data_IF_647197273254
#
_entry.id   IF_647197273254
#
_cell.length_a   1.000
_cell.length_b   1.000
_cell.length_c   1.000
_cell.angle_alpha   90.00
_cell.angle_beta   90.00
_cell.angle_gamma   90.00
#
_symmetry.space_group_name_H-M   'P 1'
#
loop_
_entity.id
_entity.type
_entity.pdbx_description
1 polymer ?
#
# COMPACT_ATOMS: atom_id res chain seq x y z
N UNK A 1 -22.49 -15.16 -4.00
CA UNK A 1 -21.20 -14.68 -3.94
C UNK A 1 -20.45 -14.58 -5.09
N UNK A 2 -19.78 -13.21 -5.42
CA UNK A 2 -19.09 -13.01 -6.59
C UNK A 2 -17.71 -14.43 -6.18
N UNK A 3 -17.75 -14.88 -7.90
CA UNK A 3 -16.85 -16.13 -7.69
C UNK A 3 -15.30 -15.14 -7.55
N UNK A 4 -14.50 -15.94 -6.55
CA UNK A 4 -13.20 -15.03 -6.44
C UNK A 4 -12.18 -15.73 -7.12
N UNK A 5 -11.82 -15.31 -8.00
CA UNK A 5 -10.56 -15.98 -8.98
C UNK A 5 -9.44 -16.86 -7.94
N UNK A 6 -8.89 -17.60 -8.86
CA UNK A 6 -8.00 -18.42 -7.67
C UNK A 6 -6.55 -17.18 -7.32
N UNK A 7 -5.60 -17.47 -6.53
CA UNK A 7 -4.69 -16.95 -6.52
C UNK A 7 -3.43 -16.88 -7.70
N UNK A 8 -2.96 -16.09 -7.42
CA UNK A 8 -1.75 -15.49 -8.64
C UNK A 8 -0.24 -16.56 -8.69
N UNK A 9 0.22 -17.15 -9.08
CA UNK A 9 1.14 -18.08 -8.74
C UNK A 9 2.08 -17.42 -9.22
N UNK A 10 2.49 -16.32 -9.22
CA UNK A 10 4.07 -15.53 -8.95
C UNK A 10 3.58 -14.15 -9.41
N UNK A 11 4.92 -13.09 -9.46
CA UNK A 11 4.37 -11.78 -9.85
C UNK A 11 4.63 -11.56 -11.39
N UNK A 12 4.90 -12.42 -12.20
CA UNK A 12 4.20 -12.06 -13.21
C UNK A 12 3.03 -12.07 -13.68
N UNK A 13 2.46 -13.57 -12.99
CA UNK A 13 0.38 -13.34 -12.92
C UNK A 13 -0.07 -11.91 -12.68
N UNK A 14 0.99 -12.08 -11.54
CA UNK A 14 0.32 -10.27 -10.78
C UNK A 14 0.49 -9.22 -11.78
N UNK A 15 1.24 -9.05 -12.27
CA UNK A 15 1.90 -8.09 -13.20
C UNK A 15 0.65 -8.29 -14.53
N UNK A 16 0.36 -9.32 -15.17
CA UNK A 16 -0.68 -9.26 -16.09
C UNK A 16 -2.17 -8.78 -15.46
N UNK A 17 -2.17 -9.51 -14.31
CA UNK A 17 -3.71 -8.68 -13.37
C UNK A 17 -3.64 -7.58 -13.55
N UNK A 18 -2.78 -6.50 -13.05
CA UNK A 18 -2.45 -5.39 -12.90
C UNK A 18 -3.24 -4.77 -13.97
N UNK A 19 -2.08 -5.30 -15.11
CA UNK A 19 -2.29 -4.33 -16.50
C UNK A 19 -4.26 -4.52 -16.55
N UNK A 20 -4.50 -5.68 -16.96
CA UNK A 20 -5.68 -5.98 -17.64
C UNK A 20 -6.88 -5.30 -16.40
N UNK A 21 -6.62 -4.96 -15.03
CA UNK A 21 -7.48 -4.18 -14.22
C UNK A 21 -7.31 -2.32 -14.85
N UNK A 22 -6.79 -2.18 -15.27
CA UNK A 22 -5.72 -0.95 -15.58
C UNK A 22 -6.27 -0.73 -16.95
N UNK A 23 -6.94 -1.50 -17.75
CA UNK A 23 -7.17 -1.62 -19.38
C UNK A 23 -9.00 -1.48 -19.14
N UNK A 24 -9.52 -1.86 -17.73
CA UNK A 24 -10.72 -2.17 -17.83
C UNK A 24 -11.82 -1.52 -17.55
N UNK A 25 -12.68 -0.75 -18.37
CA UNK A 25 -12.96 0.45 -18.57
C UNK A 25 -14.52 0.62 -16.97
N UNK A 26 -15.03 -0.96 -17.40
CA UNK A 26 -15.92 -1.15 -16.13
C UNK A 26 -15.04 -1.38 -14.77
N UNK A 27 -14.16 -1.62 -14.55
CA UNK A 27 -13.39 -1.17 -12.85
C UNK A 27 -13.09 0.12 -12.62
N UNK A 28 -13.02 0.80 -13.83
CA UNK A 28 -12.63 2.10 -13.74
C UNK A 28 -10.93 2.34 -13.65
N UNK A 29 -10.29 1.31 -14.43
CA UNK A 29 -9.02 1.55 -14.85
C UNK A 29 -8.31 2.81 -15.63
N UNK A 30 -9.32 3.12 -16.62
CA UNK A 30 -8.80 4.21 -17.36
C UNK A 30 -8.77 5.82 -16.32
N UNK A 31 -9.43 5.84 -15.60
CA UNK A 31 -9.68 6.55 -14.43
C UNK A 31 -7.94 6.73 -13.14
N UNK A 32 -7.70 5.48 -13.29
CA UNK A 32 -7.26 4.92 -12.41
C UNK A 32 -5.20 5.35 -13.24
N UNK A 33 -5.14 4.69 -14.45
CA UNK A 33 -4.67 5.29 -15.69
C UNK A 33 -3.88 6.46 -15.81
N UNK A 34 -5.27 7.34 -16.01
CA UNK A 34 -4.74 8.49 -16.68
C UNK A 34 -4.39 9.31 -14.85
N UNK A 35 -4.92 9.43 -13.88
CA UNK A 35 -4.38 9.69 -12.73
C UNK A 35 -2.62 9.47 -12.42
N UNK A 36 -2.31 8.36 -12.57
CA UNK A 36 -0.55 7.56 -12.71
C UNK A 36 0.01 8.73 -14.01
N UNK A 37 -0.81 8.64 -15.33
CA UNK A 37 0.10 9.84 -16.07
C UNK A 37 0.29 10.88 -15.61
N UNK A 38 -0.58 11.95 -14.96
CA UNK A 38 -0.77 12.98 -14.15
C UNK A 38 0.43 13.47 -13.11
N UNK A 39 0.53 12.38 -12.24
CA UNK A 39 1.10 11.79 -11.30
C UNK A 39 2.86 11.43 -11.67
N UNK A 40 3.07 11.20 -12.91
CA UNK A 40 4.30 10.63 -13.64
C UNK A 40 4.70 12.32 -13.74
N UNK A 41 3.88 13.38 -13.93
CA UNK A 41 4.46 14.50 -14.37
C UNK A 41 6.01 14.85 -13.39
N UNK A 42 5.58 14.20 -12.29
CA UNK A 42 6.79 14.68 -10.71
C UNK A 42 7.52 13.84 -10.50
N UNK A 43 7.35 12.32 -10.72
CA UNK A 43 7.85 11.19 -10.21
C UNK A 43 8.05 10.21 -10.76
N UNK A 44 8.51 8.70 -10.82
CA UNK A 44 7.99 7.62 -10.38
C UNK A 44 6.83 7.37 -9.56
N UNK A 45 5.88 6.50 -10.10
CA UNK A 45 4.57 5.90 -9.37
C UNK A 45 4.12 4.73 -9.64
N UNK A 46 3.95 4.12 -8.06
CA UNK A 46 3.56 2.95 -7.68
C UNK A 46 1.74 2.57 -7.07
N UNK A 47 1.31 1.95 -7.46
CA UNK A 47 -0.04 1.43 -6.57
C UNK A 47 0.56 0.59 -5.53
N UNK A 48 0.41 0.47 -4.65
CA UNK A 48 0.76 -0.28 -3.14
C UNK A 48 -0.28 -0.72 -2.24
N UNK A 49 0.39 -2.15 -2.22
CA UNK A 49 -0.27 -2.50 -0.70
C UNK A 49 -1.58 -3.29 -1.39
N UNK A 50 -2.82 -2.52 -1.07
CA UNK A 50 -4.03 -3.53 -0.57
C UNK A 50 -4.91 -3.89 -2.14
N UNK A 51 -4.64 -2.98 -3.07
CA UNK A 51 -5.22 -3.42 -4.60
C UNK A 51 -4.20 -4.40 -5.14
N UNK A 52 -3.30 -4.28 -5.01
CA UNK A 52 -2.01 -5.46 -5.92
C UNK A 52 -1.89 -6.84 -4.66
N UNK A 53 -2.66 -6.69 -3.37
CA UNK A 53 -2.59 -7.59 -2.72
C UNK A 53 -4.17 -8.73 -3.12
N UNK A 54 -5.34 -7.63 -3.58
CA UNK A 54 -6.68 -8.05 -3.41
C UNK A 54 -6.52 -9.02 -5.06
N UNK A 55 -5.95 -8.14 -6.16
CA UNK A 55 -5.99 -8.58 -7.39
C UNK A 55 -5.14 -10.10 -7.41
N UNK A 56 -4.22 -10.22 -6.34
CA UNK A 56 -3.35 -11.21 -6.24
C UNK A 56 -3.86 -12.41 -5.78
N UNK A 57 -4.62 -12.25 -4.59
CA UNK A 57 -5.74 -13.01 -4.10
C UNK A 57 -6.39 -13.74 -4.60
N UNK A 58 -7.78 -12.86 -5.53
CA UNK A 58 -8.84 -12.72 -5.44
C UNK A 58 -9.38 -12.38 -6.86
N UNK A 59 -8.08 -12.16 -7.81
CA UNK A 59 -8.21 -11.22 -9.16
C UNK A 59 -8.92 -9.89 -8.79
N UNK A 60 -9.87 -9.27 -10.40
CA UNK A 60 -10.00 -8.17 -10.24
C UNK A 60 -11.37 -7.68 -9.72
N UNK A 61 -12.03 -8.75 -8.96
CA UNK A 61 -13.72 -8.53 -8.13
C UNK A 61 -13.17 -8.55 -6.89
N UNK A 62 -11.68 -9.10 -6.55
CA UNK A 62 -11.73 -9.12 -5.14
C UNK A 62 -11.33 -7.54 -4.31
N UNK A 63 -11.06 -6.60 -5.17
CA UNK A 63 -10.56 -5.29 -4.76
C UNK A 63 -11.90 -4.31 -4.97
N UNK A 64 -11.97 -3.58 -4.06
CA UNK A 64 -13.44 -2.98 -3.50
C UNK A 64 -12.79 -1.83 -2.51
N UNK A 65 -11.68 -1.33 -2.41
CA UNK A 65 -11.20 -0.17 -1.56
C UNK A 65 -10.53 0.97 -2.24
N UNK A 66 -9.77 1.94 -1.31
CA UNK A 66 -9.23 2.75 -2.16
C UNK A 66 -8.06 2.28 -2.65
N UNK A 67 -7.34 3.10 -3.79
CA UNK A 67 -5.91 2.91 -4.50
C UNK A 67 -5.09 3.84 -4.10
N UNK A 68 -4.24 3.56 -3.01
CA UNK A 68 -2.96 3.83 -2.91
C UNK A 68 -2.03 4.19 -3.92
N UNK A 69 -1.57 5.27 -4.16
CA UNK A 69 -0.43 5.68 -5.01
C UNK A 69 0.70 6.65 -4.27
N UNK A 70 1.98 5.91 -4.43
CA UNK A 70 3.12 6.74 -3.59
C UNK A 70 3.86 7.08 -5.37
N UNK A 71 4.29 8.32 -5.40
CA UNK A 71 5.21 9.49 -6.10
C UNK A 71 6.39 9.34 -5.45
N UNK A 72 7.33 8.68 -6.33
CA UNK A 72 9.19 8.99 -5.68
C UNK A 72 9.10 10.68 -6.40
N UNK A 73 8.94 11.34 -5.50
CA UNK A 73 8.89 13.12 -5.95
C UNK A 73 9.33 13.93 -4.17
N UNK A 74 9.74 15.02 -4.18
CA UNK A 74 10.02 15.89 -3.09
C UNK A 74 8.24 15.94 -3.00
N UNK A 75 8.19 16.21 -1.27
CA UNK A 75 7.02 16.54 -1.19
C UNK A 75 5.89 17.68 -1.68
N UNK A 76 7.18 19.11 -1.91
CA UNK A 76 6.59 20.27 -2.15
C UNK A 76 5.95 20.00 -3.63
N UNK A 77 7.08 19.45 -4.69
CA UNK A 77 6.55 19.21 -6.30
C UNK A 77 5.17 18.09 -6.42
N UNK A 78 5.08 17.25 -5.55
CA UNK A 78 3.31 16.75 -5.43
C UNK A 78 2.27 17.80 -4.77
N UNK A 79 2.79 19.21 -4.22
CA UNK A 79 2.01 19.97 -3.18
C UNK A 79 1.68 20.60 -5.14
N UNK A 80 2.43 21.15 -5.45
CA UNK A 80 2.21 22.26 -6.34
C UNK A 80 1.57 21.59 -8.02
N UNK A 81 1.66 19.91 -8.09
CA UNK A 81 0.35 19.36 -8.86
C UNK A 81 -0.46 18.89 -8.26
N UNK A 82 -0.85 19.18 -7.16
CA UNK A 82 -2.36 18.84 -6.61
C UNK A 82 -3.17 19.98 -6.15
N UNK A 83 -2.35 20.99 -6.14
CA UNK A 83 -3.05 22.46 -5.69
C UNK A 83 -3.91 23.08 -6.48
N UNK A 84 -4.25 22.87 -7.81
CA UNK A 84 -5.15 23.27 -9.04
C UNK A 84 -6.39 21.97 -8.59
N UNK A 85 -6.05 21.03 -8.23
CA UNK A 85 -7.17 19.96 -7.92
C UNK A 85 -8.45 19.54 -6.90
N UNK A 86 -9.26 18.54 -6.96
CA UNK A 86 -10.16 18.61 -5.93
C UNK A 86 -9.31 17.91 -4.80
N UNK A 87 -8.36 17.48 -4.79
CA UNK A 87 -7.36 17.20 -3.66
C UNK A 87 -7.40 17.01 -1.97
N UNK A 88 -7.86 16.74 -1.18
CA UNK A 88 -8.02 17.02 0.18
C UNK A 88 -6.94 16.70 0.69
N UNK A 89 -5.80 17.37 1.20
CA UNK A 89 -4.60 17.38 2.32
C UNK A 89 -5.09 17.21 3.42
N UNK A 90 -4.62 15.18 4.06
CA UNK A 90 -4.82 14.75 5.38
C UNK A 90 -3.97 14.65 6.35
N UNK A 91 -4.18 14.89 7.28
CA UNK A 91 -3.35 15.33 8.81
C UNK A 91 -1.72 14.50 8.81
N UNK A 92 -1.59 13.77 7.95
CA UNK A 92 -0.59 12.77 7.47
C UNK A 92 0.62 13.06 6.50
N UNK A 93 -0.02 14.27 5.76
CA UNK A 93 0.54 14.94 4.60
C UNK A 93 0.14 14.53 3.15
N UNK A 94 -0.43 13.37 3.37
CA UNK A 94 -1.10 12.42 2.07
C UNK A 94 -1.79 13.03 1.16
N UNK A 95 -2.55 13.29 0.29
CA UNK A 95 -3.73 14.06 -0.28
C UNK A 95 -4.69 12.83 -0.78
N UNK A 96 -6.10 12.94 -0.39
CA UNK A 96 -7.17 12.01 -0.83
C UNK A 96 -8.12 12.71 -1.95
N UNK A 97 -8.29 11.96 -2.83
CA UNK A 97 -8.92 12.32 -3.90
C UNK A 97 -10.06 11.62 -4.26
N UNK A 98 -11.31 11.95 -4.59
CA UNK A 98 -12.49 11.21 -4.73
C UNK A 98 -12.54 11.15 -6.07
N UNK A 99 -12.36 10.16 -6.69
CA UNK A 99 -12.88 9.58 -8.29
C UNK A 99 -14.38 9.22 -7.99
N UNK A 100 -14.40 9.02 -9.64
CA UNK A 100 -15.79 8.37 -9.83
C UNK A 100 -16.23 7.01 -9.12
N UNK A 101 -15.34 5.95 -9.15
CA UNK A 101 -15.71 4.26 -8.60
C UNK A 101 -14.28 4.36 -7.58
N UNK A 102 -13.81 4.66 -7.62
CA UNK A 102 -12.31 4.59 -6.48
C UNK A 102 -11.98 5.93 -5.68
N UNK A 103 -11.65 6.03 -4.57
CA UNK A 103 -11.29 7.10 -3.54
C UNK A 103 -9.58 6.45 -3.96
N UNK A 104 -8.82 7.44 -4.06
CA UNK A 104 -7.36 7.30 -4.27
C UNK A 104 -6.56 8.06 -3.08
N UNK A 105 -6.14 7.31 -2.00
CA UNK A 105 -4.66 8.45 -1.20
C UNK A 105 -3.45 8.49 -1.81
N UNK A 106 -2.97 9.53 -1.90
CA UNK A 106 -1.74 9.83 -2.77
C UNK A 106 -0.90 10.47 -1.83
N UNK A 107 0.31 9.78 -2.25
CA UNK A 107 1.63 9.87 -1.08
C UNK A 107 2.77 10.36 -2.22
N UNK A 108 3.54 11.19 -1.51
CA UNK A 108 5.03 11.72 -1.97
C UNK A 108 5.45 10.46 -1.10
N UNK A 109 6.82 10.09 -1.95
CA UNK A 109 7.45 8.93 -0.90
C UNK A 109 8.11 9.04 0.65
N UNK A 110 8.65 10.95 0.51
CA UNK A 110 9.15 11.29 1.66
C UNK A 110 7.97 11.13 3.09
N UNK A 111 6.77 11.40 2.61
CA UNK A 111 5.87 11.85 3.29
C UNK A 111 4.80 10.45 3.54
N UNK A 112 5.29 9.33 3.13
CA UNK A 112 4.89 7.62 3.91
C UNK A 112 5.02 7.66 5.22
N UNK A 113 4.22 7.82 6.48
CA UNK A 113 4.21 7.49 7.55
C UNK A 113 5.74 6.92 8.34
N UNK A 114 6.01 5.61 7.59
CA UNK A 114 7.23 4.92 8.04
C UNK A 114 8.02 5.52 7.78
N UNK A 115 8.14 6.31 6.53
CA UNK A 115 9.62 7.17 6.08
C UNK A 115 9.84 8.17 6.95
N UNK A 116 8.50 9.23 7.16
CA UNK A 116 8.56 10.25 8.07
C UNK A 116 8.66 10.33 9.42
N UNK A 117 8.14 9.03 10.17
CA UNK A 117 8.15 8.83 11.43
C UNK A 117 9.84 8.29 11.33
N UNK A 118 10.80 8.02 10.44
CA UNK A 118 11.97 7.31 10.56
C UNK A 118 12.10 5.72 11.04
N UNK A 119 10.77 4.85 10.91
CA UNK A 119 11.28 3.67 11.21
C UNK A 119 11.55 3.06 9.79
N UNK A 120 11.39 3.28 8.64
CA UNK A 120 11.90 2.87 7.22
C UNK A 120 13.15 3.96 6.81
N UNK A 121 13.95 4.02 5.75
CA UNK A 121 14.75 4.97 5.12
C UNK A 121 14.24 4.07 3.84
N UNK A 122 13.48 4.89 2.71
CA UNK A 122 13.03 4.90 1.59
C UNK A 122 14.09 5.70 0.75
N UNK A 123 14.70 4.95 -0.53
CA UNK A 123 15.15 5.92 -1.01
C UNK A 123 15.24 5.31 -2.60
N UNK A 124 13.83 4.65 -2.92
CA UNK A 124 13.60 4.00 -3.54
C UNK A 124 11.42 3.84 -3.67
N UNK A 125 10.94 3.58 -4.57
CA UNK A 125 9.36 2.97 -4.13
C UNK A 125 9.67 1.91 -4.06
N UNK A 126 10.24 0.71 -4.31
CA UNK A 126 11.09 -0.76 -3.89
C UNK A 126 10.77 -0.94 -2.22
N UNK A 127 11.47 0.13 -1.77
CA UNK A 127 11.71 0.26 -0.62
C UNK A 127 10.23 0.01 0.30
N UNK A 128 9.00 0.11 -0.04
CA UNK A 128 7.49 0.48 0.60
C UNK A 128 7.28 -0.84 1.02
N UNK A 129 7.71 -2.10 0.30
CA UNK A 129 7.49 -2.98 0.58
C UNK A 129 8.32 -3.32 2.50
N UNK A 130 8.66 -2.78 2.59
CA UNK A 130 9.34 -2.37 4.31
C UNK A 130 8.63 -2.07 5.04
N UNK A 131 7.22 -0.77 4.42
CA UNK A 131 6.14 0.11 5.10
C UNK A 131 5.28 -0.64 5.86
N UNK A 132 4.74 -1.79 5.32
CA UNK A 132 3.20 -1.81 5.52
C UNK A 132 3.24 -3.05 6.52
N UNK A 133 2.27 -2.81 7.10
CA UNK A 133 2.02 -3.52 8.96
C UNK A 133 2.17 -5.22 8.67
N UNK A 134 0.68 -5.54 7.54
CA UNK A 134 0.56 -6.59 7.03
C UNK A 134 2.09 -7.34 5.92
N UNK A 135 2.52 -8.64 5.86
CA UNK A 135 3.46 -8.89 4.61
C UNK A 135 2.89 -9.21 3.49
N UNK A 136 1.34 -9.68 3.73
CA UNK A 136 0.34 -9.84 2.99
C UNK A 136 0.27 -7.83 1.91
N UNK A 137 0.14 -7.46 2.50
CA UNK A 137 0.71 -5.64 1.96
C UNK A 137 1.90 -5.82 1.43
N UNK A 138 2.85 -6.34 1.68
CA UNK A 138 4.07 -5.74 1.29
C UNK A 138 4.13 -6.20 -0.52
N UNK A 139 3.44 -5.28 -1.17
CA UNK A 139 3.39 -5.46 -2.58
C UNK A 139 3.18 -4.89 -3.11
N UNK A 140 3.83 -3.99 -4.70
CA UNK A 140 3.76 -3.21 -5.28
C UNK A 140 3.82 -3.24 -6.92
N UNK A 141 3.33 -2.24 -7.03
CA UNK A 141 3.01 -2.11 -8.76
C UNK A 141 4.14 -0.68 -9.50
N UNK A 142 5.13 -1.05 -9.63
CA UNK A 142 5.97 0.00 -10.37
C UNK A 142 5.07 0.51 -11.58
N UNK A 143 4.38 1.53 -11.78
CA UNK A 143 3.31 1.48 -13.08
C UNK A 143 4.42 2.15 -14.47
N UNK A 144 5.25 2.73 -13.98
CA UNK A 144 5.78 3.31 -15.59
C UNK A 144 6.99 1.98 -15.81
N UNK A 145 7.65 1.02 -14.88
CA UNK A 145 7.82 -0.21 -15.58
C UNK A 145 7.24 -1.26 -15.68
N UNK A 146 6.35 -1.28 -15.25
CA UNK A 146 5.23 -2.40 -15.65
C UNK A 146 6.22 -3.36 -14.53
N UNK A 147 6.21 -3.31 -13.50
CA UNK A 147 6.69 -4.62 -12.18
C UNK A 147 6.36 -4.52 -11.42
N UNK A 148 6.08 -5.89 -11.06
CA UNK A 148 5.50 -5.80 -9.17
C UNK A 148 7.13 -6.38 -8.76
N UNK A 149 6.83 -5.50 -7.23
CA UNK A 149 7.77 -5.84 -6.32
C UNK A 149 7.12 -6.24 -4.92
N UNK A 150 7.55 -6.98 -4.16
CA UNK A 150 7.01 -7.50 -3.10
C UNK A 150 8.25 -7.98 -1.87
N UNK A 151 7.73 -7.75 -1.01
CA UNK A 151 8.40 -8.07 0.17
C UNK A 151 8.87 -9.77 0.10
N UNK A 152 9.56 -10.68 1.05
CA UNK A 152 10.41 -11.56 0.81
C UNK A 152 9.02 -12.63 1.14
N UNK A 153 8.13 -12.23 2.65
CA UNK A 153 7.11 -13.16 2.43
C UNK A 153 6.21 -13.05 1.90
N UNK A 154 6.05 -12.52 0.88
CA UNK A 154 4.68 -12.01 0.09
C UNK A 154 4.28 -13.69 -0.82
N UNK A 155 4.99 -14.32 -1.49
CA UNK A 155 5.06 -15.39 -1.72
C UNK A 155 4.54 -16.61 -1.03
N UNK A 156 5.16 -16.87 0.20
CA UNK A 156 5.01 -17.57 0.90
C UNK A 156 2.91 -17.00 1.33
N UNK A 157 3.03 -15.91 1.98
CA UNK A 157 1.50 -15.68 1.70
C UNK A 157 0.54 -15.82 0.74
N UNK A 158 1.09 -16.31 -0.49
CA UNK A 158 0.05 -16.22 -1.27
C UNK A 158 -0.30 -17.98 -1.35
N UNK A 159 0.94 -18.81 -1.35
CA UNK A 159 0.70 -19.86 -0.90
C UNK A 159 -0.10 -20.78 0.38
N UNK A 160 0.27 -19.90 1.74
CA UNK A 160 -0.17 -20.55 2.75
C UNK A 160 -1.36 -20.26 3.10
N UNK A 161 -1.72 -18.66 2.37
CA UNK A 161 -2.63 -18.02 3.23
C UNK A 161 -2.57 -17.19 4.46
N UNK A 162 -1.33 -17.81 5.38
CA UNK A 162 -0.70 -17.29 6.51
C UNK A 162 -0.20 -15.38 6.20
N UNK A 163 -0.63 -14.77 6.99
CA UNK A 163 -0.65 -12.99 7.31
C UNK A 163 0.12 -13.42 8.51
N UNK A 164 1.14 -12.74 8.24
CA UNK A 164 2.08 -11.73 9.94
C UNK A 164 2.32 -10.38 9.81
N UNK A 165 3.02 -10.09 10.63
CA UNK A 165 3.38 -8.77 10.72
C UNK A 165 5.10 -8.43 9.94
N UNK A 166 4.70 -7.31 9.70
CA UNK A 166 6.14 -7.34 8.50
C UNK A 166 6.34 -5.83 9.36
N UNK A 167 5.76 -4.89 9.82
CA UNK A 167 6.35 -3.79 10.61
C UNK A 167 5.65 -3.20 11.30
N UNK A 168 5.62 -3.33 12.99
CA UNK A 168 4.68 -3.97 13.69
C UNK A 168 4.71 -1.33 13.96
N UNK A 169 5.37 -0.92 14.21
CA UNK A 169 5.12 0.02 13.73
C UNK A 169 4.14 1.08 13.16
N UNK A 170 2.63 1.43 14.24
CA UNK A 170 1.80 2.03 13.22
C UNK A 170 1.48 3.39 13.89
N UNK A 171 0.70 4.13 13.11
CA UNK A 171 0.10 5.63 13.77
C UNK A 171 -1.82 5.03 14.35
N UNK A 172 -2.08 3.95 13.90
CA UNK A 172 -3.80 3.42 14.40
C UNK A 172 -3.35 1.90 14.32
N UNK A 173 -3.46 1.88 15.66
CA UNK A 173 -3.80 0.34 16.36
C UNK A 173 -4.54 -0.08 16.22
N UNK A 174 -5.59 0.59 16.41
CA UNK A 174 -7.52 0.03 16.20
C UNK A 174 -7.62 -0.39 14.99
N UNK A 175 -6.98 0.39 13.78
CA UNK A 175 -8.00 0.35 12.88
C UNK A 175 -6.59 -1.05 11.96
N UNK A 176 -5.55 -1.34 12.45
CA UNK A 176 -4.95 -2.50 12.53
C UNK A 176 -5.59 -4.18 13.10
N UNK A 177 -5.74 -3.72 13.82
CA UNK A 177 -6.84 -4.92 14.29
C UNK A 177 -7.90 -5.08 14.11
N UNK A 178 -8.57 -4.17 13.37
CA UNK A 178 -10.03 -4.01 12.73
C UNK A 178 -9.56 -4.72 11.40
N UNK A 179 -8.50 -4.52 10.78
CA UNK A 179 -8.16 -4.77 9.46
C UNK A 179 -7.71 -6.31 9.76
N UNK A 180 -7.16 -6.93 10.51
CA UNK A 180 -6.64 -8.13 10.73
C UNK A 180 -7.88 -9.19 11.26
N UNK A 181 -8.93 -8.89 11.87
CA UNK A 181 -10.03 -9.24 12.50
C UNK A 181 -10.59 -9.69 10.46
N UNK A 182 -10.57 -8.48 10.18
CA UNK A 182 -11.28 -8.47 8.53
C UNK A 182 -10.38 -9.64 7.49
N UNK A 183 -8.99 -9.57 7.79
CA UNK A 183 -8.46 -10.90 7.02
C UNK A 183 -8.63 -12.13 7.30
N UNK A 184 -8.70 -12.51 8.86
CA UNK A 184 -8.68 -13.72 9.05
C UNK A 184 -9.82 -14.53 9.24
N UNK A 185 -11.25 -13.45 9.20
CA UNK A 185 -12.60 -13.90 9.73
C UNK A 185 -13.44 -13.93 7.87
N UNK A 186 -13.41 -12.69 7.42
CA UNK A 186 -13.95 -12.56 5.93
C UNK A 186 -13.06 -13.36 4.83
N UNK A 187 -11.82 -12.81 5.12
CA UNK A 187 -10.58 -13.45 3.53
C UNK A 187 -10.19 -15.05 4.26
N UNK A 188 -10.94 -15.56 5.57
CA UNK A 188 -10.01 -17.12 5.74
C UNK A 188 -8.81 -17.17 5.68
N UNK A 189 -8.27 -16.55 6.38
CA UNK A 189 -6.45 -16.89 6.35
C UNK A 189 -5.89 -16.79 7.66
N UNK A 190 -5.30 -17.80 7.31
CA UNK A 190 -4.46 -17.81 8.67
C UNK A 190 -3.61 -16.92 9.50
N UNK A 191 -3.46 -16.96 10.75
CA UNK A 191 -2.42 -15.99 11.66
C UNK A 191 -0.96 -16.43 12.03
N UNK A 192 -0.42 -15.77 11.39
CA UNK A 192 1.04 -15.87 11.68
C UNK A 192 1.34 -15.53 13.04
N UNK A 193 2.56 -15.99 13.44
CA UNK A 193 3.09 -15.78 15.02
C UNK A 193 3.54 -14.87 15.45
N UNK A 194 3.75 -13.75 14.65
CA UNK A 194 4.49 -12.30 15.06
C UNK A 194 3.16 -11.35 14.96
N UNK A 195 1.49 -11.51 14.39
CA UNK A 195 0.18 -11.23 14.28
C UNK A 195 -0.36 -11.56 15.47
N UNK A 196 -0.29 -13.14 15.60
CA UNK A 196 -0.89 -13.51 17.04
C UNK A 196 -0.57 -12.60 18.39
N UNK A 197 1.17 -12.95 18.40
CA UNK A 197 1.63 -11.77 19.27
C UNK A 197 1.06 -10.90 19.94
N UNK A 198 0.81 -10.27 17.92
CA UNK A 198 0.49 -8.41 18.35
C UNK A 198 -0.86 -8.30 18.85
N UNK A 199 -1.39 -9.11 18.61
CA UNK A 199 -3.23 -9.43 18.84
C UNK A 199 -3.59 -9.60 20.02
N UNK A 200 -2.39 -10.72 20.46
CA UNK A 200 -2.89 -10.77 22.42
C UNK A 200 -2.44 -9.98 23.39
N UNK A 201 -1.00 -9.22 22.78
CA UNK A 201 -0.67 -7.83 23.56
C UNK A 201 -1.57 -6.55 23.58
N UNK A 202 -2.33 -6.49 22.52
CA UNK A 202 -3.42 -5.67 22.39
C UNK A 202 -4.93 -6.35 23.02
N UNK A 203 -5.36 -7.63 23.00
CA UNK A 203 -6.35 -7.55 24.01
C UNK A 203 -6.16 -7.66 25.24
N UNK A 204 -4.51 -7.73 26.11
CA UNK A 204 -4.62 -7.72 26.75
C UNK A 204 -4.00 -6.14 27.67
N UNK A 205 -5.05 -5.20 26.91
CA UNK A 205 -4.95 -3.80 27.18
C UNK A 205 -3.55 -3.61 27.28
N UNK A 206 -2.24 -3.83 27.10
CA UNK A 206 -0.97 -3.55 27.22
C UNK A 206 -0.95 -2.52 26.86
N UNK A 207 -1.40 -1.63 25.99
CA UNK A 207 -1.04 -0.37 24.92
C UNK A 207 -2.09 0.55 25.30
N UNK A 208 -2.95 0.73 26.13
CA UNK A 208 -3.96 1.47 26.48
C UNK A 208 -4.85 2.07 25.15
N UNK A 209 -4.50 1.99 24.21
CA UNK A 209 -4.96 2.03 23.15
C UNK A 209 -6.19 1.53 22.12
N UNK A 210 -6.59 0.38 22.63
CA UNK A 210 -7.96 -0.09 22.36
C UNK A 210 -9.24 -0.07 23.56
N UNK A 211 -10.64 -0.07 23.14
CA UNK A 211 -12.08 0.28 23.59
C UNK A 211 -12.26 -1.10 24.51
N UNK A 212 -12.40 -0.92 25.51
CA UNK A 212 -12.54 -2.77 26.53
C UNK A 212 -13.94 -3.14 25.73
N UNK A 213 -14.51 -3.04 24.43
CA UNK A 213 -15.69 -3.32 23.82
C UNK A 213 -14.62 -4.63 22.65
N UNK A 214 -13.85 -3.79 21.78
CA UNK A 214 -12.94 -4.23 21.05
C UNK A 214 -11.47 -5.38 21.43
N UNK A 215 -11.01 -4.86 22.77
CA UNK A 215 -10.32 -5.66 23.42
C UNK A 215 -10.96 -7.23 24.07
N UNK A 216 -12.06 -7.17 24.44
CA UNK A 216 -13.21 -8.31 24.74
C UNK A 216 -13.32 -9.03 23.78
N UNK A 217 -14.03 -8.86 22.19
CA UNK A 217 -13.83 -9.36 21.53
C UNK A 217 -12.87 -10.00 20.87
N UNK A 218 -11.77 -9.39 20.68
CA UNK A 218 -10.26 -9.89 19.90
C UNK A 218 -9.88 -10.85 21.05
N UNK A 219 -9.84 -11.04 22.08
CA UNK A 219 -10.14 -11.86 23.22
C UNK A 219 -10.72 -13.17 23.21
N UNK A 220 -12.15 -13.13 23.11
CA UNK A 220 -13.16 -14.19 22.45
C UNK A 220 -12.30 -15.20 21.09
N UNK A 221 -11.82 -14.20 19.89
CA UNK A 221 -11.50 -14.60 18.78
C UNK A 221 -10.87 -15.24 18.79
N UNK A 222 -8.99 -14.77 19.66
CA UNK A 222 -8.20 -15.52 19.89
C UNK A 222 -8.06 -16.65 20.77
N UNK A 223 -8.93 -16.64 21.52
CA UNK A 223 -9.51 -18.54 22.08
C UNK A 223 -10.11 -19.45 21.46
N UNK A 224 -10.63 -19.00 20.57
CA UNK A 224 -11.25 -19.78 19.32
C UNK A 224 -10.29 -20.24 18.24
N UNK A 225 -8.97 -19.47 17.80
CA UNK A 225 -7.99 -19.72 16.99
C UNK A 225 -7.30 -20.68 17.53
N UNK A 226 -7.36 -22.10 16.78
CA UNK A 226 -6.39 -23.32 16.72
C UNK A 226 -5.06 -22.53 16.29
N UNK A 227 -3.88 -23.11 17.43
CA UNK A 227 -2.42 -22.96 17.42
C UNK A 227 -1.91 -23.54 16.40
N UNK A 228 -1.15 -22.51 15.06
CA UNK A 228 -0.85 -23.00 14.40
C UNK A 228 0.01 -24.32 14.73
N UNK A 229 0.43 -25.37 13.99
CA UNK A 229 1.25 -26.51 14.09
C UNK A 229 2.87 -26.36 14.32
N UNK A 230 3.30 -26.80 15.52
CA UNK A 230 5.07 -26.23 15.27
C UNK A 230 5.66 -26.30 14.49
N UNK A 231 6.28 -25.36 13.44
CA UNK A 231 7.32 -25.77 12.67
C UNK A 231 7.12 -24.54 11.65
N UNK A 232 6.68 -23.93 11.79
CA UNK A 232 5.76 -22.72 10.25
C UNK A 232 6.53 -21.02 10.69
N UNK A 233 7.70 -21.49 12.04
CA UNK A 233 7.84 -19.97 12.09
C UNK A 233 9.03 -19.45 12.69
N UNK A 234 9.88 -20.56 11.75
CA UNK A 234 11.38 -19.90 11.84
C UNK A 234 12.10 -19.65 10.58
N UNK A 235 12.01 -18.75 9.88
CA UNK A 235 13.30 -18.51 9.41
C UNK A 235 13.33 -16.55 9.13
N UNK A 236 14.37 -16.22 9.50
CA UNK A 236 15.21 -14.93 9.28
C UNK A 236 14.20 -13.61 9.90
N UNK A 237 14.50 -13.56 11.39
CA UNK A 237 15.19 -12.45 11.99
C UNK A 237 16.36 -12.12 10.80
N UNK A 238 16.36 -11.01 10.24
CA UNK A 238 17.36 -10.83 9.42
C UNK A 238 17.87 -9.58 10.70
N UNK A 239 19.33 -10.08 11.39
CA UNK A 239 19.90 -9.06 12.16
C UNK A 239 20.53 -7.97 11.10
N UNK A 240 20.47 -6.82 11.31
CA UNK A 240 21.28 -5.28 10.40
C UNK A 240 23.21 -5.32 10.89
N UNK A 241 23.96 -5.89 10.52
CA UNK A 241 25.26 -5.65 11.04
C UNK A 241 25.45 -3.91 10.91
N UNK A 242 25.79 -3.43 12.26
CA UNK A 242 26.09 -1.74 11.92
C UNK A 242 27.49 -1.85 11.54
N UNK A 243 27.43 -0.75 11.28
CA UNK A 243 29.12 0.33 11.20
C UNK A 243 30.16 -0.45 11.04
N UNK A 244 30.97 -0.11 10.05
CA UNK A 244 32.76 -0.33 10.26
C UNK A 244 32.68 0.48 9.14
N UNK A 245 33.57 1.87 9.12
CA UNK A 245 33.74 2.49 8.43
C UNK A 245 34.70 2.47 7.07
N UNK A 246 34.39 3.01 6.14
CA UNK A 246 35.48 3.17 5.60
C UNK A 246 35.57 4.66 4.46
N UNK A 247 36.66 5.59 4.82
CA UNK A 247 36.58 7.02 3.74
C UNK A 247 38.14 6.83 2.55
N UNK A 248 38.26 7.74 2.17
CA UNK A 248 37.73 7.89 0.52
C UNK A 248 38.65 7.85 -0.35
N UNK A 249 38.33 7.15 -1.54
CA UNK A 249 39.29 6.80 -2.73
C UNK A 249 39.00 8.28 -3.75
N UNK A 250 39.84 9.13 -4.15
CA UNK A 250 39.19 10.36 -4.85
C UNK A 250 39.18 9.54 -6.83
N UNK A 251 38.67 10.42 -7.25
CA UNK A 251 39.14 10.50 -8.95
C UNK A 251 37.41 10.55 -9.86
N UNK A 252 37.21 11.92 -10.04
CA UNK A 252 37.85 12.44 -11.48
C UNK A 252 36.76 12.32 -12.35
N UNK A 253 35.77 13.23 -12.51
CA UNK A 253 35.36 13.95 -14.35
C UNK A 253 34.35 13.24 -14.90
N UNK A 254 33.39 14.38 -15.59
CA UNK A 254 32.88 14.75 -16.73
C UNK A 254 31.88 13.24 -17.20
N UNK A 255 30.54 14.13 -17.62
CA UNK A 255 30.13 14.99 -18.84
C UNK A 255 28.66 14.67 -18.71
N UNK A 256 28.27 16.19 -19.29
CA UNK A 256 27.10 16.50 -19.40
C UNK A 256 26.13 15.68 -20.37
N UNK A 257 24.86 15.26 -20.55
CA UNK A 257 24.30 15.43 -21.58
C UNK A 257 23.03 16.32 -21.30
N UNK A 258 22.81 17.25 -22.63
CA UNK A 258 21.47 18.04 -22.43
C UNK A 258 21.09 17.28 -23.70
N UNK A 259 19.76 17.12 -23.41
CA UNK A 259 18.64 16.80 -24.74
C UNK A 259 17.50 17.29 -23.89
N UNK A 260 16.72 18.42 -24.59
CA UNK A 260 15.58 18.76 -24.14
C UNK A 260 14.70 18.53 -25.22
N UNK A 261 13.26 18.78 -25.46
CA UNK A 261 12.07 19.28 -26.27
C UNK A 261 10.64 18.19 -25.62
N UNK A 262 9.55 18.65 -25.78
CA UNK A 262 8.67 19.90 -25.73
C UNK A 262 7.73 19.64 -25.07
N UNK A 263 7.59 21.03 -24.98
CA UNK A 263 5.91 21.48 -24.26
C UNK A 263 4.56 20.83 -24.70
N UNK A 264 3.91 20.36 -24.37
CA UNK A 264 2.76 20.24 -24.24
C UNK A 264 1.51 20.53 -23.41
N UNK A 265 0.67 21.40 -23.88
CA UNK A 265 -0.84 21.77 -23.44
C UNK A 265 -1.55 21.73 -22.13
N UNK A 266 -1.29 22.52 -21.14
CA UNK A 266 -2.14 21.95 -19.87
C UNK A 266 -3.43 21.80 -20.97
N UNK A 267 -4.61 20.58 -19.99
CA UNK A 267 -5.72 20.48 -20.36
C UNK A 267 -6.30 20.63 -18.56
N UNK A 268 -6.42 21.03 -18.22
CA UNK A 268 -7.81 21.60 -16.94
C UNK A 268 -8.52 20.54 -16.74
N UNK A 269 -8.48 19.74 -15.63
CA UNK A 269 -8.87 18.47 -15.05
C UNK A 269 -10.72 19.17 -15.25
N UNK A 270 -11.61 18.56 -15.21
CA UNK A 270 -13.19 19.27 -15.33
C UNK A 270 -13.91 19.25 -13.67
N UNK A 271 -14.15 20.56 -13.31
CA UNK A 271 -14.40 20.66 -12.04
C UNK A 271 -16.00 19.93 -11.80
N UNK A 272 -16.33 19.59 -10.76
CA UNK A 272 -17.53 18.80 -11.00
C UNK A 272 -18.73 19.67 -10.41
N UNK A 273 -19.82 19.33 -11.57
CA UNK A 273 -20.78 19.83 -12.03
C UNK A 273 -21.50 20.09 -10.94
N UNK A 274 -21.84 21.64 -10.18
CA UNK A 274 -22.94 21.90 -9.41
C UNK A 274 -23.96 20.90 -9.90
N UNK A 275 -24.56 19.63 -9.22
CA UNK A 275 -25.97 19.19 -9.04
C UNK A 275 -26.90 20.45 -8.27
N UNK A 276 -27.48 21.00 -8.97
CA UNK A 276 -28.43 21.83 -8.42
C UNK A 276 -29.33 20.85 -7.31
N UNK A 277 -30.01 21.04 -6.69
CA UNK A 277 -31.06 20.39 -5.54
C UNK A 277 -32.23 20.87 -6.28
N UNK A 278 -33.24 20.31 -6.74
CA UNK A 278 -34.44 20.19 -6.81
C UNK A 278 -35.77 20.41 -6.01
N UNK A 279 -35.90 21.95 -5.69
CA UNK A 279 -36.43 22.12 -5.04
C UNK A 279 -37.98 21.45 -4.04
N UNK A 280 -38.32 22.58 -3.12
CA UNK A 280 -39.08 21.80 -2.17
C UNK A 280 -39.93 22.61 -2.34
N UNK A 281 -40.98 21.59 -2.64
CA UNK A 281 -42.87 21.41 -2.79
C UNK A 281 -43.78 20.41 -1.62
#
# INVERSE_FOLDING_TARGET
MADLGSPVRDGAELCRRMQAFLADEARGGPEIADLIGHLGQVGEVAIFGGMARDIARGGAAAFASDVDLVVHAPPERLAELMRDGAAVRNRFGGYRIAGRRHSYDVWALPSTWAVQSGHVQAAHLTDLVHTTFFDCDAVLYLCGSRRVHHGPRFTAWLRDAIVDTNLEENPNPHGVVARALRILLEHRQAVGPGLERYLRRMAKGHAGCLDGDLASRLSRILAGLRPLPDGLGATAAARHPGAGGEAPGRGERDRANRHGCPDRSHVPWPAPGRLRCPGSS
#
